data_IF_899989940557
#
_entry.id   IF_899989940557
#
_cell.length_a   1.000
_cell.length_b   1.000
_cell.length_c   1.000
_cell.angle_alpha   90.00
_cell.angle_beta   90.00
_cell.angle_gamma   90.00
#
_symmetry.space_group_name_H-M   'P 1'
#
loop_
_entity.id
_entity.type
_entity.pdbx_description
1 polymer ?
#
# COMPACT_ATOMS: atom_id res chain seq x y z
N UNK A 1 6.06 5.04 -18.37
CA UNK A 1 5.53 5.25 -17.13
C UNK A 1 4.54 3.65 -16.31
N UNK A 2 4.59 4.03 -15.60
CA UNK A 2 3.90 2.81 -14.53
C UNK A 2 3.50 3.24 -13.57
N UNK A 3 2.30 2.46 -12.84
CA UNK A 3 1.82 2.79 -11.63
C UNK A 3 1.60 1.77 -10.49
N UNK A 4 2.50 1.87 -9.26
CA UNK A 4 2.54 1.24 -8.03
C UNK A 4 1.68 1.41 -7.43
N UNK A 5 0.56 -0.03 -6.79
CA UNK A 5 -0.02 0.18 -5.80
C UNK A 5 0.28 -0.88 -4.92
N UNK A 6 0.35 -0.21 -3.70
CA UNK A 6 0.72 -0.81 -3.01
C UNK A 6 -0.23 -1.12 -1.68
N UNK A 7 -1.00 -2.53 -1.18
CA UNK A 7 -1.90 -2.91 0.03
C UNK A 7 -0.22 -3.09 0.97
N UNK A 8 -0.71 -2.17 2.24
CA UNK A 8 0.29 -2.19 2.98
C UNK A 8 -0.89 -2.11 4.83
N UNK A 9 0.09 -2.60 5.81
CA UNK A 9 -0.44 -2.45 6.97
C UNK A 9 -0.83 -0.61 7.39
N UNK A 10 -1.52 -0.45 7.81
CA UNK A 10 -2.06 0.64 8.33
C UNK A 10 -0.78 1.53 9.44
N UNK A 11 -0.25 1.01 9.70
CA UNK A 11 0.85 1.20 11.17
C UNK A 11 1.94 1.39 10.53
N UNK A 12 2.21 0.95 9.13
CA UNK A 12 3.48 0.86 7.90
C UNK A 12 3.43 2.47 7.34
N UNK A 13 1.96 3.05 7.42
CA UNK A 13 2.13 4.21 6.01
C UNK A 13 3.13 5.15 6.59
N UNK A 14 2.98 5.86 7.61
CA UNK A 14 4.39 6.89 8.24
C UNK A 14 5.26 6.52 7.89
N UNK A 15 5.85 5.67 8.02
CA UNK A 15 7.59 5.03 8.09
C UNK A 15 7.50 4.86 6.57
N UNK A 16 6.99 4.31 5.57
CA UNK A 16 6.90 4.02 4.38
C UNK A 16 6.79 5.77 3.33
N UNK A 17 6.13 6.66 3.79
CA UNK A 17 5.59 7.83 3.48
C UNK A 17 6.89 8.69 3.99
N UNK A 18 7.94 8.85 4.92
CA UNK A 18 8.90 9.16 5.25
C UNK A 18 10.11 8.86 4.12
N UNK A 19 10.52 7.37 4.40
CA UNK A 19 11.46 6.86 3.45
C UNK A 19 11.45 7.29 1.71
N UNK A 20 9.93 7.76 1.50
CA UNK A 20 9.81 7.87 -0.03
C UNK A 20 9.95 9.02 -0.11
N UNK A 21 9.93 9.98 1.08
CA UNK A 21 10.37 11.33 1.35
C UNK A 21 12.19 11.50 0.89
N UNK A 22 12.56 10.97 1.65
CA UNK A 22 14.29 10.84 2.03
C UNK A 22 14.60 10.45 0.33
N UNK A 23 13.74 9.63 -0.07
CA UNK A 23 14.23 9.80 -1.58
C UNK A 23 14.57 10.23 -2.77
N UNK A 24 13.59 11.34 -2.34
CA UNK A 24 12.98 12.25 -3.56
C UNK A 24 11.53 11.92 -3.97
N UNK A 25 10.71 11.12 -3.64
CA UNK A 25 9.63 10.29 -3.96
C UNK A 25 8.74 11.25 -3.51
N UNK A 26 7.92 12.18 -4.26
CA UNK A 26 6.98 13.01 -3.16
C UNK A 26 6.23 12.77 -3.46
N UNK A 27 5.37 12.33 -4.45
CA UNK A 27 4.05 12.12 -5.02
C UNK A 27 3.07 10.63 -4.65
N UNK A 28 2.13 10.72 -3.84
CA UNK A 28 1.39 9.42 -3.29
C UNK A 28 0.28 9.80 -2.99
N UNK A 29 -1.08 8.96 -3.60
CA UNK A 29 -1.90 8.67 -3.38
C UNK A 29 -2.53 7.89 -2.20
N UNK A 30 -2.86 8.03 -1.27
CA UNK A 30 -3.35 7.04 -0.04
C UNK A 30 -5.31 7.08 -0.04
N UNK A 31 -5.04 5.30 0.37
CA UNK A 31 -7.08 5.35 0.48
C UNK A 31 -6.77 4.18 1.24
N UNK A 32 -7.86 4.16 2.57
CA UNK A 32 -8.52 3.53 2.99
C UNK A 32 -8.85 2.51 2.73
N UNK A 33 -8.54 1.02 2.76
CA UNK A 33 -9.28 -0.09 2.34
C UNK A 33 -9.58 -1.72 3.09
N UNK A 34 -10.32 -2.49 2.72
CA UNK A 34 -10.61 -3.36 3.75
C UNK A 34 -10.32 -4.62 3.16
N UNK A 35 -9.46 -5.84 3.47
CA UNK A 35 -8.58 -6.69 2.65
C UNK A 35 -8.71 -7.73 3.10
N UNK A 36 -8.80 -8.88 2.61
CA UNK A 36 -8.89 -10.26 3.16
C UNK A 36 -7.71 -11.02 2.35
N UNK A 37 -6.98 -11.63 2.91
CA UNK A 37 -6.09 -12.81 2.34
C UNK A 37 -5.98 -14.03 3.02
N UNK A 38 -4.68 -14.89 2.48
CA UNK A 38 -4.71 -16.27 3.23
C UNK A 38 -4.99 -16.66 4.93
N UNK A 39 -5.00 -15.24 5.49
CA UNK A 39 -5.23 -14.90 6.97
C UNK A 39 -6.63 -15.26 7.49
N UNK A 40 -7.35 -15.75 6.39
CA UNK A 40 -9.07 -15.59 7.00
C UNK A 40 -9.64 -14.95 7.77
N UNK A 41 -11.58 -14.77 7.93
CA UNK A 41 -11.89 -13.63 9.01
C UNK A 41 -11.04 -14.58 10.24
N UNK A 42 -11.25 -13.30 10.87
CA UNK A 42 -10.36 -13.39 12.72
C UNK A 42 -12.10 -13.71 13.32
N UNK A 43 -12.49 -14.51 13.66
CA UNK A 43 -13.56 -15.23 14.69
C UNK A 43 -13.09 -14.29 16.10
N UNK A 44 -13.36 -12.55 16.17
CA UNK A 44 -13.25 -11.69 17.48
C UNK A 44 -14.36 -12.26 18.69
N UNK A 45 -14.66 -12.65 19.46
CA UNK A 45 -15.45 -12.63 21.25
C UNK A 45 -15.64 -11.27 21.57
N UNK A 46 -16.77 -10.48 21.58
CA UNK A 46 -16.77 -9.51 21.91
C UNK A 46 -18.11 -9.08 22.54
N UNK A 47 -18.06 -9.74 24.08
CA UNK A 47 -19.25 -9.63 25.11
C UNK A 47 -19.94 -10.90 24.93
N UNK A 48 -19.23 -11.99 24.51
CA UNK A 48 -19.61 -13.02 24.57
C UNK A 48 -20.41 -13.88 23.32
N UNK A 49 -20.17 -12.82 22.14
CA UNK A 49 -20.83 -13.14 20.84
C UNK A 49 -19.56 -13.09 19.98
N UNK A 50 -19.51 -14.29 19.16
CA UNK A 50 -18.36 -14.44 18.19
C UNK A 50 -19.27 -13.48 17.04
N UNK A 51 -18.06 -12.55 16.37
CA UNK A 51 -17.82 -11.78 15.07
C UNK A 51 -17.29 -12.04 14.92
N UNK A 52 -17.27 -12.32 13.03
CA UNK A 52 -16.46 -12.62 12.10
C UNK A 52 -15.87 -11.65 11.82
N UNK A 53 -14.68 -11.59 11.46
CA UNK A 53 -14.28 -10.29 11.04
C UNK A 53 -13.65 -10.65 9.95
N UNK A 54 -14.04 -10.67 8.66
CA UNK A 54 -14.18 -10.78 7.27
C UNK A 54 -13.23 -10.01 6.89
N UNK A 55 -12.87 -8.80 7.07
CA UNK A 55 -12.48 -8.09 6.12
C UNK A 55 -11.49 -6.93 7.00
N UNK A 56 -9.99 -7.17 7.01
CA UNK A 56 -8.80 -6.30 7.97
C UNK A 56 -8.46 -5.17 7.30
N UNK A 57 -8.55 -3.82 8.19
CA UNK A 57 -7.89 -2.71 7.56
C UNK A 57 -6.66 -2.39 6.73
N UNK A 58 -6.71 -1.93 5.76
CA UNK A 58 -5.51 -1.76 5.46
C UNK A 58 -5.39 -0.09 4.69
N UNK A 59 -3.83 0.03 4.44
CA UNK A 59 -3.85 1.51 3.45
C UNK A 59 -3.52 1.36 1.85
N UNK A 60 -4.01 1.60 0.93
CA UNK A 60 -3.57 1.51 -0.42
C UNK A 60 -2.51 2.61 -0.74
N UNK A 61 -1.47 2.78 -1.28
CA UNK A 61 -0.76 3.44 -1.69
C UNK A 61 -0.42 3.23 -3.32
N UNK A 62 -0.68 4.37 -4.17
CA UNK A 62 -0.61 4.52 -5.39
C UNK A 62 0.35 5.29 -5.71
N UNK A 63 0.90 5.32 -6.89
CA UNK A 63 2.47 5.88 -7.28
C UNK A 63 2.43 5.69 -8.40
N UNK A 64 2.17 6.93 -9.24
CA UNK A 64 2.82 7.02 -11.02
C UNK A 64 3.86 7.60 -11.18
N UNK A 65 5.01 7.15 -11.88
CA UNK A 65 6.10 7.10 -11.72
C UNK A 65 7.40 6.82 -12.96
N UNK A 66 8.16 7.23 -13.45
CA UNK A 66 8.69 6.94 -14.36
C UNK A 66 9.16 5.32 -14.02
N UNK A 67 9.50 4.37 -15.78
CA UNK A 67 9.99 3.24 -15.33
C UNK A 67 11.10 2.95 -14.76
N UNK A 68 12.31 3.85 -14.69
CA UNK A 68 13.98 3.92 -14.06
C UNK A 68 13.29 4.01 -12.52
N UNK A 69 12.33 4.38 -12.05
CA UNK A 69 12.09 4.80 -10.64
C UNK A 69 11.45 3.11 -10.02
N UNK A 70 10.83 2.65 -10.60
CA UNK A 70 10.06 1.72 -9.87
C UNK A 70 10.83 0.72 -9.47
N UNK A 71 11.99 0.29 -9.53
CA UNK A 71 12.34 -0.80 -8.08
C UNK A 71 12.67 -0.33 -7.31
N UNK A 72 13.47 1.13 -7.43
CA UNK A 72 13.47 1.84 -6.26
C UNK A 72 12.24 2.24 -5.09
N UNK A 73 11.42 2.15 -5.52
CA UNK A 73 10.13 2.90 -5.20
C UNK A 73 9.40 1.77 -4.67
N UNK A 74 9.54 0.01 -5.49
CA UNK A 74 9.12 -1.18 -4.97
C UNK A 74 10.17 -1.83 -3.73
N UNK A 75 10.67 -1.61 -3.83
CA UNK A 75 12.42 -2.08 -2.16
C UNK A 75 12.54 -1.01 -1.03
N UNK A 76 12.01 0.37 -1.33
CA UNK A 76 11.48 1.06 -0.38
C UNK A 76 10.09 0.65 0.05
N UNK A 77 9.31 0.54 -0.44
CA UNK A 77 7.63 0.27 0.05
C UNK A 77 7.82 -1.04 0.73
N UNK A 78 8.49 -1.89 -0.03
CA UNK A 78 8.68 -3.76 0.45
C UNK A 78 9.86 -3.10 1.75
N UNK A 79 10.72 -3.01 1.57
CA UNK A 79 11.60 -3.01 3.03
C UNK A 79 11.13 -2.39 4.52
N UNK A 80 10.10 -0.95 3.91
CA UNK A 80 9.77 -0.35 5.42
C UNK A 80 8.48 -0.75 5.78
N UNK A 81 7.54 -0.83 4.98
CA UNK A 81 6.29 -1.84 5.56
C UNK A 81 6.35 -3.41 5.50
N UNK A 82 7.80 -4.09 5.91
CA UNK A 82 7.76 -5.96 5.96
C UNK A 82 7.74 -5.59 7.80
N UNK A 83 6.87 -6.52 8.01
CA UNK A 83 6.85 -7.08 9.29
C UNK A 83 7.31 -8.42 9.85
N UNK A 84 7.83 -9.33 8.60
CA UNK A 84 8.01 -10.65 8.79
C UNK A 84 6.14 -11.28 9.18
N UNK A 85 4.97 -10.99 9.01
CA UNK A 85 4.31 -11.34 9.77
C UNK A 85 3.25 -11.85 8.50
N UNK A 86 2.14 -12.03 8.94
CA UNK A 86 1.29 -12.60 8.01
C UNK A 86 0.00 -11.45 8.07
N UNK A 87 -0.07 -10.39 6.54
CA UNK A 87 -0.17 -9.25 6.66
C UNK A 87 0.29 -8.11 6.07
N UNK A 88 1.21 -8.75 5.81
CA UNK A 88 2.19 -7.46 5.39
C UNK A 88 1.75 -6.62 4.47
N UNK A 89 0.92 -7.41 3.03
CA UNK A 89 0.39 -7.48 1.90
C UNK A 89 0.81 -7.38 0.71
N UNK A 90 0.43 -6.07 -0.17
CA UNK A 90 1.16 -7.31 -1.62
C UNK A 90 1.46 -5.40 -2.70
N UNK A 91 2.78 -5.56 -3.19
CA UNK A 91 2.38 -4.59 -4.40
C UNK A 91 2.27 -4.98 -5.80
N UNK A 92 1.44 -4.56 -6.64
CA UNK A 92 1.45 -4.69 -7.71
C UNK A 92 2.43 -3.17 -8.47
N UNK A 93 2.58 -3.47 -10.28
CA UNK A 93 2.82 -2.79 -10.73
C UNK A 93 2.22 -3.11 -11.94
N UNK A 94 1.50 -1.72 -12.70
CA UNK A 94 0.23 -1.29 -13.39
C UNK A 94 1.75 -0.56 -15.09
N UNK A 95 0.93 -1.20 -15.98
CA UNK A 95 1.41 -0.10 -17.28
C UNK A 95 0.65 1.42 -17.18
N UNK A 96 1.28 2.26 -17.31
CA UNK A 96 0.37 3.45 -17.73
C UNK A 96 0.67 3.94 -19.59
N UNK A 97 -0.47 3.79 -19.94
CA UNK A 97 -0.39 4.53 -21.48
C UNK A 97 -0.13 6.08 -22.00
N UNK A 98 -1.11 6.49 -20.32
CA UNK A 98 -0.75 8.61 -20.59
C UNK A 98 -1.03 9.02 -19.44
N UNK A 99 -0.24 9.77 -19.03
CA UNK A 99 -0.61 10.45 -17.77
C UNK A 99 -0.12 11.92 -18.19
N UNK A 100 -1.23 13.04 -17.65
CA UNK A 100 -1.23 14.31 -17.83
C UNK A 100 -1.64 15.14 -16.42
N UNK A 101 -1.18 16.34 -16.28
CA UNK A 101 -0.91 17.00 -15.16
C UNK A 101 -2.48 17.89 -15.14
N UNK A 102 -3.34 17.64 -14.25
CA UNK A 102 -4.38 18.73 -14.47
C UNK A 102 -4.61 20.33 -14.87
N UNK A 103 -3.54 20.83 -14.19
CA UNK A 103 -2.55 22.02 -14.07
C UNK A 103 -2.01 22.67 -15.51
N UNK A 104 -1.74 21.53 -16.08
CA UNK A 104 -0.77 21.80 -17.09
C UNK A 104 -2.07 22.51 -18.34
N UNK A 105 -2.07 23.48 -18.65
CA UNK A 105 -2.44 24.52 -19.59
C UNK A 105 -3.02 23.53 -20.89
#
# INVERSE_FOLDING_TARGET
MKKIEAVIRPEKLEKVSEALLDKGHHAMTVTEVRGRGAQRGIALQFRGKEILVDLIPKVKIEIVTEDKNVDDIVDIIKTYAHTGKNGDGKIFVYDIEKCLTVRDE
#
